data_IF_240542755377
#
_entry.id   IF_240542755377
#
_cell.length_a   1.000
_cell.length_b   1.000
_cell.length_c   1.000
_cell.angle_alpha   90.00
_cell.angle_beta   90.00
_cell.angle_gamma   90.00
#
_symmetry.space_group_name_H-M   'P 1'
#
loop_
_entity.id
_entity.type
_entity.pdbx_description
1 polymer ?
#
# COMPACT_ATOMS: atom_id res chain seq x y z
N UNK A 1 -5.03 -9.30 -12.42
CA UNK A 1 -5.62 -10.41 -11.65
C UNK A 1 -4.90 -10.05 -9.89
N UNK A 2 -3.96 -10.88 -10.10
CA UNK A 2 -2.87 -10.58 -9.07
C UNK A 2 -2.90 -9.80 -8.31
N UNK A 3 -3.09 -8.29 -8.53
CA UNK A 3 -2.69 -7.02 -8.29
C UNK A 3 -4.07 -6.65 -7.32
N UNK A 4 -5.40 -6.77 -8.14
CA UNK A 4 -6.44 -6.82 -7.48
C UNK A 4 -6.56 -7.66 -5.82
N UNK A 5 -6.32 -9.37 -6.28
CA UNK A 5 -6.54 -10.17 -4.99
C UNK A 5 -5.32 -9.79 -3.98
N UNK A 6 -3.79 -9.14 -3.79
CA UNK A 6 -2.81 -8.57 -3.08
C UNK A 6 -3.82 -7.63 -2.77
N UNK A 7 -4.40 -6.81 -3.15
CA UNK A 7 -5.11 -5.53 -2.91
C UNK A 7 -6.24 -5.53 -2.08
N UNK A 8 -7.16 -6.67 -1.97
CA UNK A 8 -8.16 -6.96 -1.69
C UNK A 8 -7.78 -7.74 -0.15
N UNK A 9 -6.71 -8.87 -0.30
CA UNK A 9 -6.47 -9.61 0.61
C UNK A 9 -5.68 -8.84 1.50
N UNK A 10 -4.62 -7.68 1.65
CA UNK A 10 -4.45 -6.48 2.36
C UNK A 10 -5.11 -5.95 3.00
N UNK A 11 -6.42 -5.34 1.85
CA UNK A 11 -7.27 -4.70 2.95
C UNK A 11 -8.37 -5.27 3.66
N UNK A 12 -8.58 -6.61 3.62
CA UNK A 12 -9.45 -7.63 4.12
C UNK A 12 -8.25 -7.85 5.76
N UNK A 13 -7.11 -8.21 5.30
CA UNK A 13 -5.66 -8.44 6.70
C UNK A 13 -6.07 -6.99 7.37
N UNK A 14 -6.02 -6.04 6.95
CA UNK A 14 -5.55 -4.70 7.03
C UNK A 14 -7.14 -3.94 7.75
N UNK A 15 -8.43 -4.43 7.28
CA UNK A 15 -9.28 -4.39 8.15
C UNK A 15 -9.91 -5.01 9.69
N UNK A 16 -9.18 -6.31 9.50
CA UNK A 16 -9.43 -6.88 10.50
C UNK A 16 -8.19 -7.08 11.94
N UNK A 17 -6.74 -6.42 11.27
CA UNK A 17 -5.87 -6.32 12.81
C UNK A 17 -5.86 -4.98 13.70
N UNK A 18 -6.72 -3.84 12.91
CA UNK A 18 -7.01 -2.82 13.73
C UNK A 18 -8.36 -3.32 15.00
N UNK A 19 -9.08 -4.32 14.58
CA UNK A 19 -10.22 -4.61 14.97
C UNK A 19 -9.86 -5.46 16.61
N UNK A 20 -8.31 -6.09 16.22
CA UNK A 20 -7.87 -7.10 17.35
C UNK A 20 -6.49 -6.31 18.16
N UNK A 21 -5.43 -5.71 17.32
CA UNK A 21 -4.33 -4.79 18.08
C UNK A 21 -4.84 -3.31 17.68
N UNK A 22 -5.83 -2.98 17.09
CA UNK A 22 -5.71 -1.07 17.70
C UNK A 22 -4.83 -0.47 16.81
N UNK A 23 -4.58 0.88 17.19
CA UNK A 23 -3.86 1.49 16.71
C UNK A 23 -2.39 0.47 15.80
N UNK A 24 -1.72 -0.20 17.01
CA UNK A 24 -0.15 -1.18 16.35
C UNK A 24 -0.96 -1.59 14.77
N UNK A 25 -2.13 -2.63 15.26
CA UNK A 25 -2.80 -3.75 14.62
C UNK A 25 -3.11 -2.75 12.68
N UNK A 26 -3.25 -1.68 13.15
CA UNK A 26 -3.60 -0.30 11.97
C UNK A 26 -2.34 0.15 11.26
N UNK A 27 -0.90 0.71 11.89
CA UNK A 27 0.03 0.74 11.41
C UNK A 27 0.57 -0.43 10.67
N UNK A 28 0.41 -1.76 11.39
CA UNK A 28 0.79 -2.79 11.19
C UNK A 28 0.29 -2.99 9.58
N UNK A 29 -0.83 -2.66 9.42
CA UNK A 29 -1.69 -3.25 8.23
C UNK A 29 -1.51 -2.04 7.30
N UNK A 30 -1.17 -0.91 7.42
CA UNK A 30 -0.88 0.12 6.53
C UNK A 30 0.18 -0.13 5.94
N UNK A 31 1.11 0.01 6.58
CA UNK A 31 2.81 -0.49 6.49
C UNK A 31 2.62 -1.48 5.59
N UNK A 32 2.25 -2.53 5.91
CA UNK A 32 2.30 -4.11 5.12
C UNK A 32 1.71 -3.72 3.60
N UNK A 33 0.59 -2.73 3.80
CA UNK A 33 -0.33 -2.84 2.21
C UNK A 33 0.52 -2.07 1.24
N UNK A 34 1.33 -0.70 2.02
CA UNK A 34 2.07 0.06 1.38
C UNK A 34 3.08 -0.20 0.72
N UNK A 35 4.35 -1.07 1.64
CA UNK A 35 5.02 -1.92 0.88
C UNK A 35 4.37 -3.14 0.04
N UNK A 36 3.75 -3.91 -0.05
CA UNK A 36 3.07 -4.62 -1.21
C UNK A 36 2.48 -3.46 -2.35
N UNK A 37 1.70 -2.12 -2.19
CA UNK A 37 1.94 -1.95 -3.42
C UNK A 37 2.68 -1.22 -3.72
N UNK A 38 4.00 -0.63 -3.51
CA UNK A 38 4.96 -0.33 -4.18
C UNK A 38 5.77 -1.46 -4.71
N UNK A 39 5.75 -2.69 -4.07
CA UNK A 39 6.79 -3.58 -4.54
C UNK A 39 6.09 -4.23 -6.21
N UNK A 40 4.92 -3.78 -6.02
CA UNK A 40 3.73 -4.35 -7.15
C UNK A 40 4.26 -3.20 -8.56
N UNK A 41 3.48 -1.85 -7.95
CA UNK A 41 4.05 -1.11 -8.81
C UNK A 41 5.71 -1.08 -9.47
N UNK A 42 6.92 -1.20 -8.62
CA UNK A 42 7.68 -1.54 -9.26
C UNK A 42 8.34 -2.45 -9.87
N UNK A 43 7.58 -3.47 -9.75
CA UNK A 43 7.17 -5.02 -10.29
C UNK A 43 6.72 -4.83 -11.78
N UNK A 44 5.91 -4.17 -12.13
CA UNK A 44 5.09 -4.13 -12.61
C UNK A 44 5.53 -3.15 -14.25
N UNK A 45 7.13 -2.80 -14.36
CA UNK A 45 7.11 -1.32 -15.09
C UNK A 45 6.74 -0.21 -14.95
N UNK A 46 6.92 0.80 -15.17
CA UNK A 46 6.13 1.80 -15.60
C UNK A 46 5.88 1.62 -16.78
N UNK A 47 4.09 2.47 -16.29
CA UNK A 47 3.74 2.36 -17.65
C UNK A 47 3.33 1.21 -18.64
N UNK A 48 3.50 0.15 -17.74
CA UNK A 48 3.34 -1.23 -18.95
C UNK A 48 4.46 -1.16 -19.63
N UNK A 49 5.38 -0.58 -19.29
CA UNK A 49 6.78 -1.32 -19.89
C UNK A 49 7.25 -2.32 -19.39
N UNK A 50 8.77 -2.85 -19.91
CA UNK A 50 9.28 -3.85 -19.27
C UNK A 50 10.36 -3.27 -18.03
N UNK A 51 10.86 -3.55 -17.00
CA UNK A 51 11.97 -3.30 -16.00
C UNK A 51 13.41 -2.56 -16.49
N UNK A 52 13.53 -3.22 -17.20
CA UNK A 52 14.52 -2.97 -17.95
C UNK A 52 14.48 -1.20 -18.64
N UNK A 53 13.09 -1.40 -19.65
CA UNK A 53 13.11 -0.04 -20.59
C UNK A 53 12.43 1.15 -19.45
N UNK A 54 11.81 0.67 -18.57
CA UNK A 54 11.77 1.86 -17.45
C UNK A 54 13.25 2.12 -17.09
N UNK A 55 14.25 1.43 -16.22
CA UNK A 55 15.40 1.46 -16.52
C UNK A 55 16.27 2.44 -17.39
N UNK A 56 15.83 2.28 -18.25
CA UNK A 56 17.03 3.35 -19.28
C UNK A 56 16.16 4.73 -19.48
N UNK A 57 15.08 4.87 -18.72
CA UNK A 57 14.03 6.11 -18.26
C UNK A 57 14.51 7.31 -17.36
N UNK A 58 14.91 6.00 -15.92
CA UNK A 58 15.74 6.57 -15.15
C UNK A 58 17.34 6.14 -15.13
N UNK A 59 17.88 6.79 -16.18
CA UNK A 59 19.68 6.35 -16.08
C UNK A 59 20.21 5.06 -15.84
N UNK A 60 19.65 4.04 -15.68
CA UNK A 60 19.39 2.56 -15.15
C UNK A 60 19.81 3.19 -13.74
N UNK A 61 19.12 3.88 -13.21
CA UNK A 61 19.49 4.15 -11.45
C UNK A 61 18.21 3.71 -11.25
N UNK A 62 18.28 2.10 -10.63
CA UNK A 62 17.40 1.54 -9.35
C UNK A 62 17.04 2.71 -8.66
N UNK A 63 17.93 3.70 -7.85
CA UNK A 63 17.21 4.31 -6.61
C UNK A 63 16.37 5.86 -7.42
N UNK A 64 16.71 5.75 -8.51
CA UNK A 64 15.82 7.06 -9.30
C UNK A 64 14.61 6.22 -9.60
N UNK A 65 14.41 5.15 -10.09
CA UNK A 65 13.47 4.00 -10.44
C UNK A 65 12.40 3.64 -8.84
N UNK A 66 12.98 3.18 -7.93
CA UNK A 66 12.58 3.19 -7.09
C UNK A 66 11.52 3.87 -6.30
N UNK A 67 12.32 5.12 -6.23
CA UNK A 67 12.01 6.41 -5.58
C UNK A 67 10.56 7.06 -6.33
N UNK A 68 10.51 6.77 -7.70
CA UNK A 68 9.76 7.34 -8.02
C UNK A 68 8.17 6.84 -7.94
N UNK A 69 8.56 5.22 -7.70
CA UNK A 69 7.20 4.42 -7.82
C UNK A 69 7.13 4.60 -6.01
N UNK A 70 7.46 4.81 -5.18
CA UNK A 70 7.39 5.39 -4.16
C UNK A 70 6.58 6.70 -3.68
N UNK A 71 6.76 7.40 -4.56
CA UNK A 71 6.15 9.14 -4.85
C UNK A 71 5.08 8.78 -5.21
N UNK A 72 4.37 7.54 -6.97
CA UNK A 72 3.21 7.40 -7.07
C UNK A 72 2.36 6.80 -6.29
N UNK A 73 2.80 5.90 -5.33
CA UNK A 73 2.50 4.92 -4.58
C UNK A 73 2.03 5.69 -3.46
N UNK A 74 2.91 6.31 -2.94
CA UNK A 74 2.55 7.76 -1.93
C UNK A 74 1.00 8.33 -2.18
N UNK A 75 1.00 8.83 -3.32
CA UNK A 75 -0.48 9.57 -3.88
C UNK A 75 -1.40 9.01 -3.76
N UNK A 76 -1.05 8.10 -4.52
CA UNK A 76 -2.15 6.78 -4.63
C UNK A 76 -2.79 6.31 -2.94
N UNK A 77 -1.84 6.14 -2.23
CA UNK A 77 -2.23 5.53 -0.76
C UNK A 77 -2.89 6.05 0.25
N UNK A 78 -3.58 7.43 0.02
CA UNK A 78 -4.41 7.85 0.78
C UNK A 78 -5.77 7.73 0.95
N UNK A 79 -6.59 7.34 -0.31
CA UNK A 79 -8.05 6.72 -0.07
C UNK A 79 -8.08 5.20 0.60
N UNK A 80 -6.76 4.44 0.56
CA UNK A 80 -6.61 3.09 0.91
C UNK A 80 -6.49 3.42 2.61
N UNK A 81 -5.65 4.28 3.21
CA UNK A 81 -5.53 5.04 4.63
C UNK A 81 -6.62 5.52 5.35
N UNK A 82 -7.62 6.03 4.33
CA UNK A 82 -8.92 6.48 4.65
C UNK A 82 -9.91 5.29 5.42
N UNK A 83 -9.99 4.22 3.86
CA UNK A 83 -10.85 3.02 3.97
C UNK A 83 -10.03 1.97 5.24
N UNK A 84 -9.10 2.32 5.36
CA UNK A 84 -8.31 1.36 7.22
C UNK A 84 -8.26 2.13 7.87
N UNK A 85 -8.96 3.12 8.00
CA UNK A 85 -8.91 4.00 9.31
C UNK A 85 -10.48 3.77 9.99
N UNK A 86 -11.67 3.21 9.04
CA UNK A 86 -12.97 2.89 9.39
C UNK A 86 -12.90 1.84 10.15
N UNK A 87 -12.33 0.91 10.18
CA UNK A 87 -12.25 -0.08 11.13
C UNK A 87 -12.24 0.20 12.79
N UNK A 88 -10.57 0.70 12.87
CA UNK A 88 -10.32 1.43 13.60
C UNK A 88 -10.97 2.78 14.62
N UNK A 89 -11.74 3.86 13.76
CA UNK A 89 -12.43 4.47 14.25
C UNK A 89 -13.60 4.08 14.75
N UNK A 90 -14.21 2.98 14.23
CA UNK A 90 -15.78 2.71 14.53
C UNK A 90 -15.08 1.42 16.26
N UNK A 91 -14.18 1.15 16.16
CA UNK A 91 -13.61 0.35 17.52
C UNK A 91 -13.42 1.39 18.22
N UNK A 92 -13.07 1.89 17.96
CA UNK A 92 -12.80 3.42 19.57
C UNK A 92 -13.78 4.01 19.95
N UNK A 93 -14.60 4.50 19.29
CA UNK A 93 -16.01 4.41 19.16
C UNK A 93 -17.15 3.97 20.40
N UNK A 94 -16.36 2.32 19.77
CA UNK A 94 -17.45 1.67 21.16
C UNK A 94 -16.76 1.36 22.66
N UNK A 95 -15.06 1.67 22.43
CA UNK A 95 -14.41 2.23 23.83
C UNK A 95 -15.23 2.91 25.21
N UNK A 96 -16.12 4.23 24.32
CA UNK A 96 -16.39 5.40 24.63
C UNK A 96 -17.55 5.52 25.30
N UNK A 97 -18.19 4.46 24.81
CA UNK A 97 -19.80 4.83 25.25
C UNK A 97 -20.33 3.38 26.28
#
# INVERSE_FOLDING_TARGET
MLILVMSLGGLVLGALMPIRWGVFGFLGAAASLFAIQVAVSAGTGFAGSSIEESLLLFNGSWVSYLGFNLQVTYRAFAPVLLALAVPLIWRLGRRQS
#
